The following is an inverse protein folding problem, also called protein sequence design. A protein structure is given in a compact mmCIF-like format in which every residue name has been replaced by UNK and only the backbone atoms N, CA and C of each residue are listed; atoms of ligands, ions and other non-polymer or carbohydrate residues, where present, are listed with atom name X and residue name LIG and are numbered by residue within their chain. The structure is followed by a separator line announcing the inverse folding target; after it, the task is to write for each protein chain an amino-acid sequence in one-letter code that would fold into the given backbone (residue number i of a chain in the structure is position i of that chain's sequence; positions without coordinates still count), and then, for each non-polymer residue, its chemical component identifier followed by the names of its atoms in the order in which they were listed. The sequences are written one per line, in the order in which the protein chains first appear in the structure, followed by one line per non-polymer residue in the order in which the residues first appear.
data_IF_918176167670
#
_entry.id   IF_918176167670
#
_cell.length_a   1.000
_cell.length_b   1.000
_cell.length_c   1.000
_cell.angle_alpha   90.00
_cell.angle_beta   90.00
_cell.angle_gamma   90.00
#
_symmetry.space_group_name_H-M   'P 1'
#
loop_
_entity.id
_entity.type
_entity.pdbx_description
1 polymer ?
#
# COMPACT_ATOMS: atom_id res chain seq x y z
N UNK A 1 -11.62 15.62 21.43
CA UNK A 1 -12.20 15.76 19.57
C UNK A 1 -10.64 15.01 19.34
N UNK A 2 -11.56 13.35 18.75
CA UNK A 2 -10.41 12.71 18.68
C UNK A 2 -9.60 13.19 17.39
N UNK A 3 -8.53 13.09 17.22
CA UNK A 3 -7.74 13.60 16.66
C UNK A 3 -7.64 13.10 14.74
N UNK A 4 -7.42 13.89 13.63
CA UNK A 4 -7.55 13.42 12.61
C UNK A 4 -6.35 13.51 11.99
N UNK A 5 -6.79 11.89 11.19
CA UNK A 5 -5.45 11.77 10.35
C UNK A 5 -5.74 11.99 9.02
N UNK A 6 -4.34 12.74 8.57
CA UNK A 6 -4.58 12.34 6.92
C UNK A 6 -4.00 11.54 6.69
N UNK A 7 -4.34 10.83 5.42
CA UNK A 7 -3.95 9.10 5.49
C UNK A 7 -4.00 9.39 3.25
N UNK A 8 -3.05 9.31 3.39
CA UNK A 8 -2.80 9.31 1.82
C UNK A 8 -2.86 7.45 1.00
N UNK A 9 -3.72 7.03 0.49
CA UNK A 9 -4.08 5.87 -0.25
C UNK A 9 -3.11 5.84 -1.99
N UNK A 10 -2.17 5.46 -1.77
CA UNK A 10 -1.14 5.52 -3.38
C UNK A 10 -1.39 4.10 -4.08
N UNK A 11 -1.92 4.18 -5.61
CA UNK A 11 -1.98 3.80 -6.36
C UNK A 11 -3.31 2.57 -6.17
N UNK A 12 -4.41 3.69 -5.40
CA UNK A 12 -5.65 2.61 -5.66
C UNK A 12 -6.96 3.57 -6.04
N UNK A 13 -7.32 3.27 -7.39
CA UNK A 13 -8.50 3.19 -7.75
C UNK A 13 -9.89 2.74 -7.41
N UNK A 14 -9.31 1.82 -6.34
CA UNK A 14 -10.68 1.26 -5.52
C UNK A 14 -11.78 1.89 -4.59
N UNK A 15 -10.10 2.81 -4.07
CA UNK A 15 -10.74 3.27 -2.33
C UNK A 15 -11.58 2.56 -1.30
N UNK A 16 -11.30 1.62 -1.65
CA UNK A 16 -11.58 0.88 -0.58
C UNK A 16 -11.00 0.89 0.92
N UNK A 17 -9.57 1.21 0.87
CA UNK A 17 -8.87 1.83 2.24
C UNK A 17 -9.34 3.38 2.21
N UNK A 18 -9.45 3.97 1.31
CA UNK A 18 -9.64 5.35 1.89
C UNK A 18 -11.07 5.48 1.91
N UNK A 19 -12.36 4.67 2.12
CA UNK A 19 -13.54 4.32 2.47
C UNK A 19 -13.48 4.37 4.13
N UNK A 20 -12.41 3.22 3.99
CA UNK A 20 -12.36 2.76 5.46
C UNK A 20 -12.10 3.68 6.18
N UNK A 21 -10.78 4.49 6.20
CA UNK A 21 -10.54 5.79 6.93
C UNK A 21 -11.32 6.56 6.55
N UNK A 22 -11.78 7.12 5.79
CA UNK A 22 -13.21 8.10 5.71
C UNK A 22 -14.13 7.63 6.92
N UNK A 23 -14.54 6.88 6.75
CA UNK A 23 -15.83 5.97 7.60
C UNK A 23 -15.24 6.27 9.48
N UNK A 24 -13.74 6.41 9.77
CA UNK A 24 -13.83 6.52 10.67
C UNK A 24 -13.90 7.80 11.43
N UNK A 25 -13.79 8.67 10.23
CA UNK A 25 -13.70 10.35 10.55
C UNK A 25 -12.46 10.97 10.09
N UNK A 26 -11.57 10.34 9.64
CA UNK A 26 -9.69 10.99 8.93
C UNK A 26 -10.10 11.66 7.59
N UNK A 27 -8.97 12.27 7.29
CA UNK A 27 -9.15 12.82 6.25
C UNK A 27 -8.35 12.00 5.00
N UNK A 28 -8.77 11.36 4.34
CA UNK A 28 -8.38 9.63 3.54
C UNK A 28 -8.47 10.42 2.24
N UNK A 29 -7.69 10.09 1.41
CA UNK A 29 -7.89 10.46 -0.32
C UNK A 29 -6.82 9.57 -0.99
N UNK A 30 -7.12 8.57 -1.80
CA UNK A 30 -7.17 7.71 -2.72
C UNK A 30 -6.09 8.42 -4.10
N UNK A 31 -5.11 8.01 -4.51
CA UNK A 31 -4.64 8.81 -5.60
C UNK A 31 -4.26 7.40 -6.89
N UNK A 32 -4.37 7.72 -8.27
CA UNK A 32 -4.04 6.48 -9.04
C UNK A 32 -4.18 7.79 -10.03
N UNK A 33 -3.46 6.98 -11.24
CA UNK A 33 -3.18 7.39 -12.49
C UNK A 33 -4.60 7.08 -13.60
N UNK A 34 -5.06 6.28 -12.68
CA UNK A 34 -6.64 5.69 -13.41
C UNK A 34 -7.51 6.06 -12.61
N UNK A 35 -8.87 6.96 -13.03
CA UNK A 35 -10.05 7.58 -12.48
C UNK A 35 -10.49 6.53 -11.41
N UNK A 36 -11.26 7.36 -10.32
CA UNK A 36 -12.16 6.37 -9.49
C UNK A 36 -13.10 5.91 -10.18
N UNK A 37 -13.67 4.68 -9.38
CA UNK A 37 -14.70 3.93 -10.21
C UNK A 37 -16.11 4.70 -10.10
N UNK A 38 -17.12 4.52 -11.11
CA UNK A 38 -18.11 5.36 -11.50
C UNK A 38 -19.37 5.81 -10.46
N UNK A 39 -18.58 4.28 -8.98
CA UNK A 39 -19.78 4.29 -7.78
C UNK A 39 -18.64 4.82 -6.68
N UNK A 40 -17.40 5.06 -7.06
CA UNK A 40 -16.50 5.76 -5.81
C UNK A 40 -16.84 6.99 -5.67
N UNK A 41 -16.05 8.16 -4.74
CA UNK A 41 -16.16 9.47 -4.35
C UNK A 41 -14.82 10.01 -5.19
N UNK A 42 -15.32 10.74 -6.31
CA UNK A 42 -14.52 12.05 -7.22
C UNK A 42 -13.96 12.66 -5.96
N UNK A 43 -14.55 13.16 -4.85
CA UNK A 43 -14.16 14.35 -3.95
C UNK A 43 -12.93 13.71 -3.06
N UNK A 44 -12.89 12.56 -3.04
CA UNK A 44 -11.96 11.43 -2.08
C UNK A 44 -10.38 11.22 -3.45
N UNK A 45 -10.70 11.22 -4.26
CA UNK A 45 -9.51 10.63 -5.41
C UNK A 45 -8.79 11.50 -6.31
N UNK A 46 -7.32 11.40 -6.15
CA UNK A 46 -6.73 12.51 -6.42
C UNK A 46 -5.97 11.43 -7.80
N UNK A 47 -6.41 12.07 -9.34
CA UNK A 47 -6.16 11.86 -10.23
C UNK A 47 -4.59 11.86 -10.74
N UNK A 48 -3.74 11.23 -10.52
CA UNK A 48 -2.71 11.90 -10.44
C UNK A 48 -1.39 11.03 -10.54
N UNK A 49 -0.58 11.04 -11.18
CA UNK A 49 0.89 10.28 -10.38
C UNK A 49 1.17 10.70 -8.56
N UNK A 50 1.48 9.73 -8.36
CA UNK A 50 1.73 9.67 -6.75
C UNK A 50 3.03 10.01 -6.38
N UNK A 51 3.60 10.02 -7.39
CA UNK A 51 5.37 10.49 -7.06
C UNK A 51 5.65 11.72 -6.23
N UNK A 52 5.32 12.78 -6.68
CA UNK A 52 5.12 13.62 -5.86
C UNK A 52 4.59 13.68 -4.21
N UNK A 53 3.16 13.01 -4.32
CA UNK A 53 3.07 12.92 -2.91
C UNK A 53 3.62 12.09 -1.76
N UNK A 54 4.62 10.94 -2.97
CA UNK A 54 5.74 10.15 -1.90
C UNK A 54 6.78 11.10 -1.28
N UNK A 55 6.68 12.10 -2.09
CA UNK A 55 7.67 13.30 -1.84
C UNK A 55 7.33 14.48 -0.95
N UNK A 56 5.97 14.26 -0.70
CA UNK A 56 5.36 14.90 0.62
C UNK A 56 4.45 16.15 -0.24
N UNK A 57 4.10 16.14 -1.15
CA UNK A 57 2.93 17.12 -1.83
C UNK A 57 1.96 16.96 -1.03
N UNK A 58 1.47 17.98 -0.14
CA UNK A 58 0.22 18.36 0.50
C UNK A 58 -0.50 19.16 0.13
N UNK A 59 -0.87 19.76 -0.96
CA UNK A 59 -1.60 20.59 -2.36
C UNK A 59 -1.72 19.50 -3.25
N UNK A 60 -2.91 19.55 -3.37
CA UNK A 60 -3.49 18.64 -4.45
C UNK A 60 -5.24 18.96 -4.97
N UNK A 61 -5.59 18.63 -6.32
CA UNK A 61 -6.73 18.88 -6.61
C UNK A 61 -7.31 17.05 -6.63
N UNK A 62 -8.78 17.39 -6.21
CA UNK A 62 -9.34 15.59 -6.68
C UNK A 62 -10.30 15.52 -7.61
N UNK A 63 -10.67 14.66 -8.35
CA UNK A 63 -11.36 14.56 -9.66
C UNK A 63 -12.53 15.25 -9.51
N UNK A 64 -12.66 15.67 -8.64
CA UNK A 64 -14.41 16.84 -8.57
C UNK A 64 -13.88 18.06 -9.17
N UNK A 65 -12.62 18.30 -9.28
CA UNK A 65 -12.13 19.73 -9.15
C UNK A 65 -11.47 20.86 -8.12
N UNK A 66 -11.95 19.99 -7.25
CA UNK A 66 -11.24 20.72 -5.87
C UNK A 66 -10.33 20.79 -5.40
N UNK A 67 -9.84 21.77 -5.13
CA UNK A 67 -8.05 22.29 -4.39
C UNK A 67 -8.26 22.01 -2.84
N UNK A 68 -7.53 20.76 -2.41
CA UNK A 68 -7.20 20.78 -0.96
C UNK A 68 -6.23 20.82 -0.67
N UNK A 69 -5.44 21.25 0.81
CA UNK A 69 -4.29 20.96 1.38
C UNK A 69 -4.14 20.30 2.39
N UNK A 70 -3.24 19.47 2.93
CA UNK A 70 -2.83 19.18 4.45
C UNK A 70 -1.69 19.66 4.88
N UNK A 71 -1.75 19.92 6.18
CA UNK A 71 -0.51 20.11 6.47
C UNK A 71 0.63 19.18 6.55
N UNK A 72 0.20 17.88 6.46
CA UNK A 72 1.41 16.43 6.02
C UNK A 72 0.63 15.50 6.32
N UNK A 73 1.14 14.45 5.53
CA UNK A 73 0.65 12.96 5.53
C UNK A 73 1.05 12.41 6.43
N UNK A 74 -0.02 11.73 7.66
CA UNK A 74 0.18 11.28 8.90
C UNK A 74 0.79 9.56 8.24
N UNK A 75 -0.17 9.52 7.42
CA UNK A 75 0.24 7.65 7.14
C UNK A 75 0.20 7.63 5.46
N UNK A 76 1.27 7.20 5.07
CA UNK A 76 1.06 6.62 3.47
C UNK A 76 1.04 5.07 2.89
N UNK A 77 0.18 4.93 2.60
CA UNK A 77 -0.43 3.35 2.13
C UNK A 77 -0.06 3.26 0.89
N UNK A 78 0.68 2.18 0.35
CA UNK A 78 1.23 2.37 -1.09
C UNK A 78 0.50 1.10 -1.60
N UNK A 79 0.24 0.62 -2.97
CA UNK A 79 -0.38 -0.74 -3.80
C UNK A 79 0.48 -0.51 -5.28
N UNK A 80 2.18 -0.14 -4.83
CA UNK A 80 2.55 -0.32 -6.08
C UNK A 80 2.35 -1.43 -7.30
N UNK A 81 2.24 -1.16 -8.81
CA UNK A 81 1.80 -2.64 -9.48
C UNK A 81 2.84 -3.55 -9.39
N UNK A 82 2.41 -4.95 -9.15
CA UNK A 82 2.95 -5.90 -8.71
C UNK A 82 2.90 -6.50 -9.78
N UNK A 83 2.79 -6.52 -11.29
CA UNK A 83 2.67 -7.25 -12.54
C UNK A 83 4.58 -7.61 -13.04
N UNK A 84 5.08 -6.93 -12.42
CA UNK A 84 6.73 -7.18 -12.92
C UNK A 84 7.53 -7.53 -11.68
N UNK A 85 6.86 -7.87 -10.60
CA UNK A 85 7.44 -7.97 -8.99
C UNK A 85 6.67 -9.50 -8.69
N UNK A 86 5.61 -9.86 -9.07
CA UNK A 86 5.17 -10.68 -7.64
C UNK A 86 5.37 -12.28 -8.67
N UNK A 87 5.74 -13.10 -7.89
CA UNK A 87 5.98 -14.54 -7.66
C UNK A 87 5.37 -15.12 -9.14
N UNK A 88 4.14 -15.05 -9.22
CA UNK A 88 3.00 -15.31 -10.22
C UNK A 88 3.64 -15.36 -11.69
N UNK A 89 4.38 -13.86 -11.81
CA UNK A 89 4.92 -13.24 -12.82
C UNK A 89 5.96 -13.69 -13.39
N UNK A 90 6.96 -14.25 -12.49
CA UNK A 90 8.11 -14.66 -12.57
C UNK A 90 8.46 -15.80 -13.90
N UNK A 91 7.60 -17.04 -14.43
CA UNK A 91 8.09 -17.40 -15.72
C UNK A 91 8.28 -15.96 -16.98
N UNK A 92 7.11 -15.14 -16.88
CA UNK A 92 7.11 -14.41 -18.45
C UNK A 92 8.56 -13.16 -17.94
N UNK A 93 9.37 -13.39 -17.07
CA UNK A 93 10.62 -12.75 -17.47
C UNK A 93 11.55 -13.90 -17.95
N UNK A 94 11.55 -15.07 -17.83
CA UNK A 94 12.16 -15.87 -18.89
C UNK A 94 11.60 -16.11 -20.10
N UNK A 95 10.33 -16.01 -20.45
CA UNK A 95 9.91 -15.89 -21.64
C UNK A 95 9.05 -14.84 -22.55
N UNK A 96 9.39 -14.77 -23.60
CA UNK A 96 10.58 -15.74 -24.69
C UNK A 96 11.75 -15.15 -24.45
N UNK A 97 12.61 -15.33 -24.42
CA UNK A 97 14.34 -15.16 -24.50
C UNK A 97 14.83 -14.34 -25.64
N UNK A 98 14.96 -13.02 -24.83
CA UNK A 98 15.62 -12.14 -25.80
C UNK A 98 17.11 -11.53 -25.45
N UNK A 99 17.41 -11.69 -24.28
CA UNK A 99 18.85 -11.69 -24.22
C UNK A 99 19.26 -12.03 -22.71
N UNK A 100 20.26 -11.49 -22.33
CA UNK A 100 20.53 -12.33 -20.78
C UNK A 100 20.95 -11.04 -19.87
N UNK A 101 20.23 -11.46 -18.51
CA UNK A 101 20.83 -10.01 -17.61
C UNK A 101 21.45 -10.86 -16.00
N UNK A 102 22.17 -10.09 -15.43
CA UNK A 102 22.21 -10.28 -13.86
C UNK A 102 21.84 -10.44 -13.42
N UNK A 103 21.07 -11.50 -12.93
CA UNK A 103 20.07 -12.11 -11.59
C UNK A 103 20.93 -12.58 -10.51
N UNK A 104 20.69 -11.92 -9.35
CA UNK A 104 20.64 -12.55 -7.66
C UNK A 104 22.65 -13.11 -7.80
N UNK A 105 23.12 -12.48 -9.05
CA UNK A 105 25.14 -12.80 -9.02
C UNK A 105 25.30 -13.75 -9.72
N UNK A 106 24.27 -14.15 -10.96
CA UNK A 106 24.43 -14.73 -12.12
C UNK A 106 23.70 -14.67 -13.12
N UNK A 107 24.82 -14.70 -14.70
CA UNK A 107 23.67 -14.11 -15.90
C UNK A 107 23.04 -15.27 -16.62
N UNK A 108 21.63 -15.17 -16.34
CA UNK A 108 20.56 -15.93 -16.92
C UNK A 108 19.81 -15.35 -17.93
N UNK A 109 19.42 -16.22 -18.78
CA UNK A 109 18.44 -15.79 -20.19
C UNK A 109 17.61 -15.07 -19.26
N UNK A 110 16.69 -14.30 -20.34
CA UNK A 110 15.67 -13.25 -19.84
C UNK A 110 14.99 -12.81 -20.99
N UNK A 111 13.90 -12.39 -21.00
CA UNK A 111 13.25 -11.63 -21.85
C UNK A 111 14.01 -9.88 -21.21
N UNK A 112 14.25 -9.28 -22.32
CA UNK A 112 14.80 -8.01 -21.84
C UNK A 112 13.67 -6.57 -21.55
N UNK A 113 12.95 -6.60 -22.50
CA UNK A 113 12.01 -5.59 -22.57
C UNK A 113 11.50 -6.04 -20.55
N UNK A 114 11.08 -7.14 -20.06
CA UNK A 114 10.26 -7.02 -19.02
C UNK A 114 11.15 -7.46 -18.07
N UNK A 115 12.50 -7.75 -18.50
CA UNK A 115 13.53 -7.20 -17.19
C UNK A 115 13.59 -5.63 -16.92
N UNK A 116 13.89 -4.94 -18.01
CA UNK A 116 13.74 -3.13 -17.71
C UNK A 116 12.04 -2.72 -16.84
N UNK A 117 11.14 -3.23 -17.25
CA UNK A 117 9.82 -3.08 -16.51
C UNK A 117 9.99 -3.20 -15.12
N UNK A 118 10.67 -4.30 -14.94
CA UNK A 118 10.99 -5.01 -13.62
C UNK A 118 11.80 -3.88 -12.63
N UNK A 119 12.65 -3.78 -13.27
CA UNK A 119 13.59 -2.29 -12.70
C UNK A 119 12.65 -1.45 -12.41
N UNK A 120 12.33 -1.01 -13.43
CA UNK A 120 11.45 0.18 -13.05
C UNK A 120 10.44 0.06 -11.90
N UNK A 121 9.71 -0.98 -11.94
CA UNK A 121 8.79 -1.22 -11.09
C UNK A 121 9.45 -1.52 -9.54
N UNK A 122 10.48 -2.14 -9.22
CA UNK A 122 11.42 -2.43 -7.88
C UNK A 122 11.41 -0.74 -7.69
N UNK A 123 12.45 0.21 -8.94
CA UNK A 123 12.64 1.45 -8.05
C UNK A 123 11.42 2.18 -7.82
N UNK A 124 10.51 2.09 -8.24
CA UNK A 124 9.44 2.56 -7.85
C UNK A 124 8.48 2.50 -6.55
N UNK A 125 8.70 0.53 -6.44
CA UNK A 125 8.46 -0.06 -5.08
C UNK A 125 8.99 0.41 -3.50
N UNK A 126 10.71 0.95 -4.26
CA UNK A 126 11.16 1.73 -3.30
C UNK A 126 11.27 3.52 -3.40
N UNK A 127 10.89 3.83 -3.92
CA UNK A 127 10.17 5.17 -3.49
C UNK A 127 8.56 5.25 -3.07
N UNK A 128 7.96 4.33 -3.39
CA UNK A 128 6.75 3.96 -1.72
C UNK A 128 7.27 3.74 -0.59
N UNK A 129 8.61 2.86 -0.54
CA UNK A 129 8.71 2.54 0.87
C UNK A 129 9.51 3.28 1.38
N UNK A 130 10.35 4.29 0.52
CA UNK A 130 11.21 5.80 1.30
C UNK A 130 9.93 6.89 1.47
N UNK A 131 8.74 6.81 1.06
CA UNK A 131 7.42 8.35 1.04
C UNK A 131 7.90 8.80 2.26
N UNK A 132 7.61 10.03 1.80
CA UNK A 132 7.66 10.77 2.98
C UNK A 132 6.14 11.13 4.37
N UNK A 133 6.26 9.98 5.02
CA UNK A 133 5.54 10.33 5.74
C UNK A 133 6.16 9.74 7.27
N UNK A 134 5.66 10.06 8.53
CA UNK A 134 5.89 9.31 9.88
C UNK A 134 5.28 7.99 9.89
N UNK A 135 4.60 7.33 9.03
CA UNK A 135 4.07 5.71 8.83
C UNK A 135 3.69 5.24 7.27
N UNK A 136 4.19 4.59 7.27
CA UNK A 136 4.33 3.77 5.54
C UNK A 136 3.88 2.39 5.63
N UNK A 137 3.07 2.28 4.95
CA UNK A 137 2.90 1.06 4.86
C UNK A 137 2.65 0.37 2.87
N UNK A 138 3.76 -0.53 2.62
CA UNK A 138 3.76 -0.53 1.41
C UNK A 138 3.32 -2.57 0.86
N UNK A 139 1.58 -2.58 0.45
CA UNK A 139 1.48 -3.64 0.07
C UNK A 139 2.00 -4.36 -1.63
N UNK A 140 2.78 -5.80 -1.28
CA UNK A 140 2.98 -6.21 -2.50
C UNK A 140 2.52 -7.89 -2.55
N UNK A 141 2.02 -8.86 -3.60
CA UNK A 141 2.04 -10.24 -3.39
C UNK A 141 3.15 -10.53 -3.14
N UNK A 142 3.32 -12.08 -2.83
CA UNK A 142 4.70 -13.09 -2.45
C UNK A 142 5.97 -12.53 -4.13
N UNK A 143 6.96 -11.72 -3.66
CA UNK A 143 8.33 -11.16 -4.90
C UNK A 143 8.12 -12.24 -5.13
N UNK A 144 9.01 -12.46 -6.46
CA UNK A 144 9.86 -13.22 -7.16
C UNK A 144 11.35 -12.93 -6.88
N UNK A 145 11.91 -13.70 -6.74
CA UNK A 145 13.19 -13.38 -6.00
C UNK A 145 14.12 -12.51 -6.97
N UNK A 146 13.57 -12.74 -8.80
CA UNK A 146 14.83 -12.01 -9.33
C UNK A 146 14.45 -10.30 -9.02
N UNK A 147 13.32 -10.05 -8.20
CA UNK A 147 13.09 -8.47 -8.27
C UNK A 147 13.83 -8.01 -7.09
N UNK A 148 14.42 -8.90 -6.26
CA UNK A 148 15.39 -8.10 -5.16
C UNK A 148 14.82 -7.57 -4.75
N UNK A 149 13.55 -7.63 -3.88
CA UNK A 149 13.05 -6.77 -3.32
C UNK A 149 13.35 -7.14 -1.48
N UNK A 150 13.37 -6.18 -0.35
CA UNK A 150 13.83 -6.55 0.87
C UNK A 150 13.29 -7.54 1.39
N UNK A 151 13.15 -8.69 2.24
CA UNK A 151 12.35 -9.26 2.93
C UNK A 151 10.94 -8.41 3.67
N UNK A 152 10.06 -8.56 3.31
CA UNK A 152 8.92 -7.98 4.10
C UNK A 152 8.79 -8.64 5.73
N UNK A 153 8.53 -7.27 6.60
CA UNK A 153 8.08 -7.81 8.21
C UNK A 153 6.47 -8.15 8.17
N UNK A 154 6.21 -7.42 7.99
CA UNK A 154 4.41 -8.17 7.86
C UNK A 154 3.60 -9.11 7.25
N UNK A 155 2.70 -9.68 7.32
CA UNK A 155 1.46 -10.52 6.33
C UNK A 155 0.28 -10.27 7.00
N UNK A 156 -0.93 -10.23 5.79
CA UNK A 156 -1.83 -10.22 6.22
C UNK A 156 -2.88 -11.26 4.85
N UNK A 157 -3.77 -11.75 5.67
CA UNK A 157 -4.68 -12.71 4.78
C UNK A 157 -6.20 -12.17 4.91
N UNK A 158 -7.03 -12.10 4.04
CA UNK A 158 -7.69 -11.84 3.69
C UNK A 158 -8.90 -12.69 4.43
N UNK A 159 -8.60 -14.11 5.23
CA UNK A 159 -9.56 -15.00 5.51
C UNK A 159 -9.59 -14.55 6.71
N UNK A 160 -8.31 -14.01 7.51
CA UNK A 160 -7.82 -13.85 8.63
C UNK A 160 -9.18 -12.13 9.47
N UNK A 161 -9.96 -12.16 8.65
CA UNK A 161 -10.64 -10.42 8.81
C UNK A 161 -12.16 -11.09 8.40
N UNK A 162 -12.64 -12.26 7.90
CA UNK A 162 -14.24 -13.06 7.50
C UNK A 162 -14.03 -13.22 6.07
N UNK A 163 -12.96 -12.59 5.46
CA UNK A 163 -13.25 -13.31 3.90
C UNK A 163 -13.16 -14.91 3.72
N UNK A 164 -13.92 -15.46 2.71
CA UNK A 164 -13.72 -17.03 1.93
C UNK A 164 -12.88 -17.35 1.52
N UNK A 165 -11.53 -16.49 1.48
CA UNK A 165 -10.99 -16.28 0.04
C UNK A 165 -9.33 -16.34 1.02
N UNK A 166 -8.18 -17.25 0.74
CA UNK A 166 -7.00 -16.77 0.94
C UNK A 166 -5.77 -16.14 -0.39
N UNK A 167 -6.05 -15.09 0.19
CA UNK A 167 -4.50 -13.84 -0.51
C UNK A 167 -3.37 -13.88 0.38
N UNK A 168 -2.52 -14.64 0.59
CA UNK A 168 -1.41 -13.73 1.44
C UNK A 168 -0.96 -12.81 0.69
N UNK A 169 -0.70 -11.82 1.22
CA UNK A 169 0.11 -10.39 1.20
C UNK A 169 0.93 -10.14 1.77
N UNK A 170 2.10 -9.53 1.66
CA UNK A 170 3.35 -8.87 1.88
C UNK A 170 2.88 -7.24 2.28
N UNK A 171 3.27 -6.61 3.39
CA UNK A 171 3.77 -5.81 3.71
C UNK A 171 4.94 -5.21 4.23
N UNK A 172 5.32 -4.29 4.00
CA UNK A 172 6.81 -3.65 4.22
C UNK A 172 6.24 -2.36 5.18
N UNK A 173 6.65 -2.63 6.19
CA UNK A 173 5.61 -1.77 7.41
C UNK A 173 7.03 -0.48 7.70
N UNK A 174 6.54 0.63 8.17
CA UNK A 174 7.66 1.80 8.70
C UNK A 174 6.89 2.57 10.41
N UNK A 175 7.34 2.05 11.03
CA UNK A 175 6.61 2.84 12.33
C UNK A 175 5.46 2.22 12.51
N UNK A 176 4.33 1.13 12.00
CA UNK A 176 3.48 0.63 12.23
C UNK A 176 3.75 -1.05 12.57
N UNK A 177 2.72 -1.61 13.86
CA UNK A 177 2.60 -2.65 13.84
C UNK A 177 2.11 -3.93 12.83
N UNK A 178 2.07 -5.10 12.83
CA UNK A 178 1.89 -5.80 12.17
C UNK A 178 0.36 -6.20 12.65
N UNK A 179 -0.87 -6.43 11.61
CA UNK A 179 -2.33 -6.41 11.79
C UNK A 179 -2.61 -7.58 12.34
N UNK A 180 -3.31 -7.63 13.47
CA UNK A 180 -3.87 -8.43 14.22
C UNK A 180 -5.12 -9.14 13.67
N UNK A 181 -5.15 -10.88 13.28
CA UNK A 181 -6.30 -11.31 13.00
C UNK A 181 -7.26 -11.36 13.88
N UNK A 182 -8.72 -11.35 13.46
CA UNK A 182 -9.56 -10.80 14.33
C UNK A 182 -10.27 -12.58 14.17
N UNK A 183 -9.79 -13.69 13.17
CA UNK A 183 -10.72 -14.72 12.97
C UNK A 183 -9.00 -15.84 13.50
N UNK A 184 -9.20 -16.38 14.72
CA UNK A 184 -8.38 -16.91 15.67
C UNK A 184 -7.87 -18.64 14.61
N UNK A 185 -8.60 -19.33 13.54
CA UNK A 185 -9.25 -20.30 13.48
C UNK A 185 -9.95 -19.94 11.78
N UNK A 186 -9.00 -19.39 10.90
CA UNK A 186 -9.98 -19.04 9.59
C UNK A 186 -9.73 -20.37 8.48
N UNK A 187 -11.52 -20.59 7.76
CA UNK A 187 -11.57 -21.62 7.53
C UNK A 187 -11.74 -21.35 6.00
N UNK A 188 -10.46 -20.74 5.10
CA UNK A 188 -11.07 -20.35 4.25
C UNK A 188 -11.15 -21.57 3.30
N UNK A 189 -12.53 -21.39 2.02
CA UNK A 189 -12.88 -22.55 0.92
C UNK A 189 -11.82 -22.53 0.13
N UNK A 190 -11.49 -21.27 -0.57
CA UNK A 190 -10.78 -21.39 -2.00
C UNK A 190 -9.35 -20.19 -1.93
N UNK A 191 -8.85 -20.32 -2.53
CA UNK A 191 -7.87 -19.26 -3.11
C UNK A 191 -8.68 -18.30 -4.38
N UNK A 192 -8.13 -17.43 -4.17
CA UNK A 192 -8.95 -16.34 -5.43
C UNK A 192 -8.47 -16.85 -7.23
N UNK A 193 -9.64 -17.48 -7.55
CA UNK A 193 -8.58 -18.12 -8.67
C UNK A 193 -9.56 -17.65 -9.95
N UNK A 194 -10.41 -16.32 -9.97
CA UNK A 194 -11.07 -15.48 -10.41
C UNK A 194 -9.41 -14.89 -11.96
N UNK A 195 -9.62 -15.97 -13.23
CA UNK A 195 -8.93 -15.30 -14.27
C UNK A 195 -9.07 -13.73 -14.36
N UNK A 196 -9.84 -13.10 -13.55
CA UNK A 196 -9.71 -11.53 -14.40
C UNK A 196 -8.83 -10.54 -13.16
N UNK A 197 -7.43 -10.92 -13.89
CA UNK A 197 -6.66 -9.93 -12.83
C UNK A 197 -7.07 -8.74 -12.11
N UNK A 198 -7.68 -8.03 -13.05
CA UNK A 198 -8.57 -6.68 -11.84
C UNK A 198 -9.43 -7.43 -10.80
N UNK A 199 -9.83 -8.12 -10.27
CA UNK A 199 -10.75 -8.31 -9.24
C UNK A 199 -9.43 -8.94 -7.89
N UNK A 200 -8.34 -9.54 -8.74
CA UNK A 200 -7.26 -9.94 -7.70
C UNK A 200 -6.43 -8.62 -7.03
N UNK A 201 -6.48 -7.72 -7.42
CA UNK A 201 -5.86 -6.24 -7.29
C UNK A 201 -6.36 -5.56 -5.82
N UNK A 202 -7.59 -5.92 -5.62
CA UNK A 202 -8.76 -5.06 -4.85
C UNK A 202 -8.24 -5.25 -3.46
N UNK A 203 -8.12 -5.01 -2.19
CA UNK A 203 -8.22 -4.89 -1.30
C UNK A 203 -9.39 -5.32 -0.31
N UNK A 204 -10.25 -6.00 0.33
CA UNK A 204 -11.13 -6.58 0.29
C UNK A 204 -11.67 -5.88 1.38
N UNK A 205 -12.61 -4.97 1.51
CA UNK A 205 -13.34 -4.68 2.91
C UNK A 205 -13.29 -4.83 4.01
N UNK A 206 -13.75 -5.93 4.16
CA UNK A 206 -13.03 -6.34 5.36
C UNK A 206 -11.75 -6.22 5.97
N UNK A 207 -10.95 -6.20 5.16
CA UNK A 207 -9.66 -6.16 5.04
C UNK A 207 -9.01 -4.61 5.45
N UNK A 208 -9.60 -4.01 4.54
CA UNK A 208 -9.84 -2.45 4.82
C UNK A 208 -9.82 -1.83 5.86
N UNK A 209 -11.29 -2.60 6.16
CA UNK A 209 -11.45 -1.81 7.75
C UNK A 209 -11.28 -2.16 9.19
N UNK A 210 -10.29 -3.42 8.62
CA UNK A 210 -9.30 -4.19 9.96
C UNK A 210 -7.95 -3.13 9.71
N UNK A 211 -7.51 -2.73 8.68
CA UNK A 211 -6.11 -1.69 8.20
C UNK A 211 -6.38 -0.32 9.11
N UNK A 212 -7.71 0.32 9.01
CA UNK A 212 -8.39 1.52 9.16
C UNK A 212 -8.30 1.72 10.35
N UNK A 213 -9.28 0.58 11.17
CA UNK A 213 -9.57 0.44 12.82
C UNK A 213 -7.41 0.41 13.02
N UNK A 214 -6.75 -0.46 13.20
CA UNK A 214 -6.24 -0.72 13.81
C UNK A 214 -5.06 0.17 14.01
N UNK A 215 -4.52 0.46 12.54
CA UNK A 215 -3.52 1.48 11.96
C UNK A 215 -3.57 2.90 13.11
N UNK A 216 -5.20 3.29 12.67
CA UNK A 216 -5.49 4.58 13.32
C UNK A 216 -5.30 4.70 14.89
N UNK A 217 -5.88 3.53 15.69
CA UNK A 217 -5.85 3.25 16.94
C UNK A 217 -4.39 3.51 17.45
N UNK A 218 -3.36 2.74 16.54
CA UNK A 218 -2.18 2.59 16.85
C UNK A 218 -1.15 4.15 16.90
N UNK A 219 -1.51 4.99 15.68
CA UNK A 219 -1.10 6.59 15.50
C UNK A 219 -1.69 7.13 16.15
N UNK A 220 -2.58 7.34 16.70
CA UNK A 220 -3.53 8.23 17.42
C UNK A 220 -2.39 8.00 18.73
N UNK A 221 -2.39 6.69 19.19
CA UNK A 221 -1.89 6.63 20.66
C UNK A 221 -0.14 6.70 20.88
N UNK A 222 0.01 6.58 19.56
CA UNK A 222 1.88 6.63 19.40
C UNK A 222 2.12 8.58 18.75
N UNK A 223 1.22 9.22 18.73
CA UNK A 223 1.39 10.62 18.46
C UNK A 223 1.17 11.47 19.80
N UNK A 224 0.24 10.44 20.38
CA UNK A 224 0.18 11.14 21.79
C UNK A 224 0.57 11.12 22.94
N UNK A 225 1.66 9.85 22.86
CA UNK A 225 3.05 9.43 23.57
C UNK A 225 3.74 10.36 23.34
N UNK A 226 4.56 10.48 22.41
CA UNK A 226 5.47 11.43 21.30
C UNK A 226 4.93 13.06 22.04
N UNK A 227 3.83 13.37 21.98
CA UNK A 227 3.56 15.15 22.50
C UNK A 227 3.99 14.84 24.41
N UNK A 228 3.58 13.88 24.81
CA UNK A 228 3.86 13.84 26.36
C UNK A 228 5.74 13.75 26.70
N UNK A 229 6.22 13.02 26.04
CA UNK A 229 7.55 12.78 26.29
C UNK A 229 8.31 14.10 26.04
N UNK A 230 8.13 15.01 24.53
CA UNK A 230 8.50 16.20 24.44
C UNK A 230 8.53 17.16 25.44
N UNK A 231 7.23 17.44 25.61
CA UNK A 231 6.56 18.11 27.39
C UNK A 231 7.11 18.09 28.45
N UNK A 232 7.27 17.06 28.88
CA UNK A 232 8.16 16.51 30.08
C UNK A 232 10.22 17.28 29.96
N UNK A 233 10.54 17.31 28.30
CA UNK A 233 11.79 17.45 28.15
C UNK A 233 12.10 19.06 28.77
N UNK A 234 10.98 19.96 28.55
CA UNK A 234 11.50 21.55 28.64
C UNK A 234 11.13 21.56 30.06
N UNK A 235 10.53 20.97 30.78
CA UNK A 235 10.55 21.11 32.36
C UNK A 235 11.63 21.03 33.25
N UNK A 236 12.83 20.94 33.16
CA UNK A 236 13.84 21.21 34.08
C UNK A 236 14.33 22.31 34.21
N UNK A 237 14.10 22.84 35.38
CA UNK A 237 14.90 24.03 35.72
C UNK A 237 15.87 24.09 35.76
#
# INVERSE_FOLDING_TARGET
MTQKLNVLIACEESQAECQAFRMLGHNAYSCDIQLCKPKGHPEWHIHDDVSEYLDGKTTFTTQDGITHHVDQWHLIIAHPPCTYLCKVSSPWLHHPVTGNAWLNGELVPVNCERYEKMKQARTFFFNCLNAKAPYVAVENPIPMRAAELPKPNAYACPSWYGVKYTKKTCYWLRNLPSLVAEIEHPKPKCFVTSSRGKYRSRTFPQLANAIARQWSEYIIEDMAKQQFSCGTALAKP
#
